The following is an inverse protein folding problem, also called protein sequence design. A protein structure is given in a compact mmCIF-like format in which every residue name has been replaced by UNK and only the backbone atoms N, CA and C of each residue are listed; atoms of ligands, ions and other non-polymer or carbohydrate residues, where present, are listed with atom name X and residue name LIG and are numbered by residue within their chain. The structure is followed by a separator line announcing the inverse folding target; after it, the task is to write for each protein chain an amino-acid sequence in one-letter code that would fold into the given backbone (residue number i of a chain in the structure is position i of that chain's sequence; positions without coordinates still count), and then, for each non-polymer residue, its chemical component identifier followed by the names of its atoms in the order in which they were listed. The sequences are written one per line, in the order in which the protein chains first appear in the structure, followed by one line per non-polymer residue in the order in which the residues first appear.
data_IF_257236568146
#
_entry.id   IF_257236568146
#
_cell.length_a   1.000
_cell.length_b   1.000
_cell.length_c   1.000
_cell.angle_alpha   90.00
_cell.angle_beta   90.00
_cell.angle_gamma   90.00
#
_symmetry.space_group_name_H-M   'P 1'
#
loop_
_entity.id
_entity.type
_entity.pdbx_description
1 polymer ?
#
# COMPACT_ATOMS: atom_id res chain seq x y z
N UNK A 1 -26.63 42.53 -27.06
CA UNK A 1 -27.03 40.81 -26.96
C UNK A 1 -26.46 39.82 -27.56
N UNK A 2 -25.37 39.12 -26.46
CA UNK A 2 -24.63 37.35 -26.50
C UNK A 2 -25.45 36.83 -26.23
N UNK A 3 -24.84 35.53 -27.82
CA UNK A 3 -25.72 34.51 -27.85
C UNK A 3 -25.58 33.49 -27.07
N UNK A 4 -26.32 33.33 -26.37
CA UNK A 4 -26.86 32.43 -24.68
C UNK A 4 -27.30 31.05 -25.13
N UNK A 5 -27.13 30.83 -26.46
CA UNK A 5 -27.63 29.59 -27.09
C UNK A 5 -26.60 28.21 -27.47
N UNK A 6 -25.66 27.81 -26.48
CA UNK A 6 -24.51 27.01 -26.57
C UNK A 6 -23.69 26.74 -25.32
N UNK A 7 -24.62 27.15 -24.34
CA UNK A 7 -24.68 26.12 -22.90
C UNK A 7 -25.30 24.61 -22.81
N UNK A 8 -24.33 23.65 -23.18
CA UNK A 8 -24.83 22.28 -23.09
C UNK A 8 -26.17 22.10 -22.01
N UNK A 9 -27.66 21.55 -22.23
CA UNK A 9 -27.98 21.59 -21.51
C UNK A 9 -28.26 20.78 -20.21
N UNK A 10 -27.72 21.36 -19.24
CA UNK A 10 -27.31 20.71 -17.76
C UNK A 10 -27.84 19.94 -17.42
N UNK A 11 -29.25 19.95 -17.58
CA UNK A 11 -30.37 19.16 -17.15
C UNK A 11 -30.40 18.09 -18.18
N UNK A 12 -29.92 17.80 -19.04
CA UNK A 12 -29.84 16.36 -20.12
C UNK A 12 -28.47 15.64 -19.09
N UNK A 13 -27.31 16.34 -18.33
CA UNK A 13 -26.51 15.60 -18.11
C UNK A 13 -27.00 15.62 -16.40
N UNK A 14 -27.54 15.75 -15.69
CA UNK A 14 -27.98 15.30 -14.17
C UNK A 14 -28.10 13.72 -14.28
N UNK A 15 -28.68 13.46 -15.02
CA UNK A 15 -29.05 11.71 -14.85
C UNK A 15 -27.82 10.88 -14.23
N UNK A 16 -26.91 11.35 -15.36
CA UNK A 16 -25.44 11.07 -15.25
C UNK A 16 -24.59 11.40 -14.55
N UNK A 17 -24.25 12.45 -14.06
CA UNK A 17 -23.70 13.31 -12.77
C UNK A 17 -24.05 12.52 -11.35
N UNK A 18 -25.77 12.06 -11.26
CA UNK A 18 -26.41 11.43 -10.31
C UNK A 18 -25.24 9.93 -10.35
N UNK A 19 -25.17 9.50 -11.29
CA UNK A 19 -24.30 7.90 -11.74
C UNK A 19 -23.24 8.32 -10.78
N UNK A 20 -22.30 9.35 -11.79
CA UNK A 20 -21.20 9.07 -11.25
C UNK A 20 -20.85 9.85 -9.69
N UNK A 21 -21.50 10.32 -9.35
CA UNK A 21 -21.65 10.62 -7.67
C UNK A 21 -21.73 9.65 -7.26
N UNK A 22 -22.60 8.94 -7.17
CA UNK A 22 -22.90 7.54 -6.35
C UNK A 22 -21.51 6.80 -6.41
N UNK A 23 -20.91 6.27 -8.26
CA UNK A 23 -19.44 5.88 -8.35
C UNK A 23 -18.17 6.52 -7.36
N UNK A 24 -18.31 7.48 -7.30
CA UNK A 24 -17.43 8.11 -5.88
C UNK A 24 -17.41 7.56 -5.29
N UNK A 25 -18.31 7.42 -4.43
CA UNK A 25 -18.87 6.37 -3.31
C UNK A 25 -18.49 5.24 -3.36
N UNK A 26 -18.55 4.40 -3.76
CA UNK A 26 -17.85 3.06 -4.12
C UNK A 26 -15.94 2.90 -4.56
N UNK A 27 -15.57 2.40 -3.36
CA UNK A 27 -14.84 2.13 -3.40
C UNK A 27 -14.04 0.90 -3.21
N UNK A 28 -12.97 0.07 -3.68
CA UNK A 28 -12.38 -1.41 -4.24
C UNK A 28 -12.69 -1.53 -3.00
N UNK A 29 -12.87 -2.97 -2.46
CA UNK A 29 -12.82 -3.54 -1.69
C UNK A 29 -11.21 -3.88 -0.65
N UNK A 30 -11.16 -3.17 0.32
CA UNK A 30 -9.76 -2.85 0.80
C UNK A 30 -9.66 -3.56 2.16
N UNK A 31 -10.27 -4.77 2.62
CA UNK A 31 -10.27 -5.23 3.42
C UNK A 31 -10.12 -6.64 3.22
N UNK A 32 -8.13 -6.85 3.67
CA UNK A 32 -7.58 -8.11 3.74
C UNK A 32 -8.10 -8.77 4.91
N UNK A 33 -8.72 -9.95 4.83
CA UNK A 33 -9.61 -11.10 5.52
C UNK A 33 -8.36 -11.78 6.20
N UNK A 34 -7.99 -10.84 7.61
CA UNK A 34 -7.30 -11.18 8.50
C UNK A 34 -7.70 -12.92 9.00
N UNK A 35 -6.78 -13.86 9.45
CA UNK A 35 -7.41 -14.93 9.55
C UNK A 35 -6.96 -14.96 11.00
N UNK A 36 -8.34 -15.28 11.89
CA UNK A 36 -8.34 -15.37 13.23
C UNK A 36 -7.35 -15.47 14.00
N UNK A 37 -6.52 -16.34 13.53
CA UNK A 37 -5.28 -17.16 13.74
C UNK A 37 -4.24 -16.11 13.70
N UNK A 38 -3.75 -15.24 12.56
CA UNK A 38 -3.01 -14.28 12.30
C UNK A 38 -3.26 -13.03 13.76
N UNK A 39 -4.50 -12.72 13.89
CA UNK A 39 -4.73 -11.76 15.24
C UNK A 39 -4.08 -12.51 16.73
N UNK A 40 -4.44 -13.60 16.76
CA UNK A 40 -4.67 -14.18 17.70
C UNK A 40 -2.83 -14.55 18.64
N UNK A 41 -2.04 -14.66 17.21
CA UNK A 41 -0.36 -14.93 17.44
C UNK A 41 -0.15 -13.70 17.77
N UNK A 42 -0.48 -12.49 16.64
CA UNK A 42 -0.02 -11.07 17.09
C UNK A 42 -0.30 -10.35 18.81
N UNK A 43 -1.46 -11.05 19.21
CA UNK A 43 -1.68 -10.79 20.67
C UNK A 43 -1.05 -11.33 21.57
N UNK A 44 -0.64 -13.03 21.44
CA UNK A 44 0.07 -13.77 22.17
C UNK A 44 1.47 -12.73 21.90
N UNK A 45 1.92 -12.61 21.08
CA UNK A 45 3.32 -12.56 20.59
C UNK A 45 3.65 -11.00 21.38
N UNK A 46 2.61 -10.03 21.24
CA UNK A 46 2.88 -8.64 22.42
C UNK A 46 2.64 -9.18 23.43
N UNK A 47 1.96 -10.22 24.23
CA UNK A 47 1.90 -10.11 25.62
C UNK A 47 3.48 -11.13 25.90
N UNK A 48 3.83 -11.66 25.50
CA UNK A 48 4.67 -12.25 25.63
C UNK A 48 6.04 -11.25 25.42
N UNK A 49 6.40 -10.70 24.76
CA UNK A 49 7.12 -9.30 24.66
C UNK A 49 6.73 -8.07 25.66
N UNK A 50 5.51 -8.09 26.17
CA UNK A 50 5.51 -6.97 27.38
C UNK A 50 5.66 -8.11 28.70
N UNK A 51 5.78 -9.16 28.80
CA UNK A 51 5.92 -10.21 30.24
C UNK A 51 7.29 -9.97 30.19
N UNK A 52 8.27 -10.17 28.60
CA UNK A 52 10.21 -10.60 28.76
C UNK A 52 10.39 -9.30 28.75
N UNK A 53 10.00 -7.81 28.69
CA UNK A 53 10.47 -6.38 29.47
C UNK A 53 10.34 -6.50 30.58
N UNK A 54 9.53 -7.08 30.90
CA UNK A 54 9.38 -6.60 32.34
C UNK A 54 9.80 -7.35 33.46
N UNK A 55 10.10 -8.92 33.15
CA UNK A 55 11.22 -9.91 34.08
C UNK A 55 13.00 -9.32 33.39
N UNK A 56 13.44 -8.72 32.23
CA UNK A 56 14.27 -8.06 31.33
C UNK A 56 14.29 -6.30 32.81
N UNK A 57 13.51 -5.76 32.99
CA UNK A 57 13.87 -4.51 33.80
C UNK A 57 14.17 -5.26 35.09
N UNK A 58 13.01 -6.09 35.90
CA UNK A 58 13.14 -6.70 36.97
C UNK A 58 14.86 -7.22 36.95
N UNK A 59 15.61 -7.73 36.39
CA UNK A 59 16.46 -8.60 36.18
C UNK A 59 17.91 -7.43 36.10
N UNK A 60 17.09 -6.30 35.36
CA UNK A 60 18.19 -5.30 35.52
C UNK A 60 18.56 -4.49 36.78
N UNK A 61 17.04 -4.28 37.48
CA UNK A 61 17.18 -3.22 38.88
C UNK A 61 18.19 -4.75 39.86
N UNK A 62 17.86 -5.90 39.81
CA UNK A 62 18.68 -6.86 40.75
C UNK A 62 19.84 -6.61 40.60
N UNK A 63 20.59 -6.51 38.93
CA UNK A 63 21.95 -6.56 38.65
C UNK A 63 22.34 -4.94 39.21
N UNK A 64 21.75 -3.75 39.30
CA UNK A 64 22.38 -2.47 39.34
C UNK A 64 22.36 -2.54 41.40
N UNK A 65 21.47 -2.86 42.11
CA UNK A 65 21.89 -3.46 43.09
C UNK A 65 23.05 -4.10 43.52
N UNK A 66 23.02 -5.25 42.96
CA UNK A 66 24.44 -6.13 43.35
C UNK A 66 25.33 -5.52 43.16
N UNK A 67 25.39 -4.46 42.29
CA UNK A 67 27.05 -3.75 41.86
C UNK A 67 27.18 -2.13 42.15
N UNK A 68 26.67 -1.64 43.56
CA UNK A 68 26.62 -0.26 43.82
C UNK A 68 26.39 -0.54 45.46
N UNK A 69 25.41 -1.37 45.98
CA UNK A 69 25.18 -0.80 47.92
C UNK A 69 25.17 -2.07 48.31
N UNK A 70 25.43 -3.62 48.34
CA UNK A 70 25.17 -4.83 48.92
C UNK A 70 25.47 -5.79 47.60
N UNK A 71 26.53 -6.81 48.52
CA UNK A 71 26.33 -8.08 47.64
C UNK A 71 25.00 -8.94 47.90
N UNK A 72 24.62 -9.26 47.37
CA UNK A 72 22.57 -9.83 47.17
C UNK A 72 23.47 -11.55 47.50
N UNK A 73 22.25 -11.51 48.37
CA UNK A 73 22.13 -12.91 48.77
C UNK A 73 21.68 -13.56 47.42
N UNK A 74 22.82 -14.85 47.22
CA UNK A 74 22.74 -16.45 46.14
C UNK A 74 21.64 -16.39 45.70
N UNK A 75 20.66 -16.43 46.37
CA UNK A 75 19.28 -16.58 46.05
C UNK A 75 18.59 -15.62 45.22
N UNK A 76 18.86 -14.40 45.45
CA UNK A 76 17.98 -13.32 45.09
C UNK A 76 18.66 -13.24 43.43
N UNK A 77 20.36 -13.18 43.49
CA UNK A 77 21.20 -13.42 41.67
C UNK A 77 21.00 -14.53 41.47
N UNK A 78 20.36 -15.71 41.74
CA UNK A 78 20.18 -16.73 41.18
C UNK A 78 18.82 -16.41 40.62
N UNK A 79 17.50 -15.95 41.09
CA UNK A 79 16.38 -15.26 40.35
C UNK A 79 17.17 -14.46 39.62
N UNK A 80 17.47 -13.63 39.66
CA UNK A 80 17.74 -12.24 38.22
C UNK A 80 18.00 -12.79 37.13
N UNK A 81 19.29 -13.92 37.54
CA UNK A 81 19.51 -14.72 36.68
C UNK A 81 18.39 -15.80 35.29
N UNK A 82 17.66 -16.33 36.57
CA UNK A 82 16.61 -17.32 35.88
C UNK A 82 15.80 -16.57 35.29
N UNK A 83 15.42 -14.79 35.43
CA UNK A 83 14.56 -13.92 35.34
C UNK A 83 14.88 -13.80 33.66
N UNK A 84 16.12 -12.97 33.88
CA UNK A 84 16.91 -13.17 32.42
C UNK A 84 16.70 -14.24 31.37
N UNK A 85 16.67 -15.30 31.54
CA UNK A 85 16.97 -16.75 30.77
C UNK A 85 15.81 -16.67 30.08
N UNK A 86 14.20 -16.17 31.08
CA UNK A 86 12.90 -16.58 31.07
C UNK A 86 12.56 -15.56 30.02
N UNK A 87 13.41 -14.24 30.26
CA UNK A 87 12.94 -12.76 29.25
C UNK A 87 13.52 -13.74 28.10
N UNK A 88 14.71 -14.04 27.53
CA UNK A 88 15.10 -14.82 26.32
C UNK A 88 14.27 -15.51 25.71
N UNK A 89 14.13 -16.77 26.32
CA UNK A 89 12.97 -17.73 25.62
C UNK A 89 12.21 -17.21 25.25
N UNK A 90 10.73 -15.93 26.26
CA UNK A 90 9.53 -14.97 25.73
C UNK A 90 9.93 -14.60 24.72
N UNK A 91 11.42 -13.69 24.43
CA UNK A 91 11.48 -13.00 23.10
C UNK A 91 11.21 -13.96 22.16
N UNK A 92 12.50 -15.13 22.09
CA UNK A 92 11.94 -15.91 21.12
C UNK A 92 11.00 -16.68 20.24
N UNK A 93 9.66 -16.48 21.49
CA UNK A 93 8.65 -17.36 21.37
C UNK A 93 7.81 -16.38 20.47
N UNK A 94 8.30 -15.26 20.99
CA UNK A 94 7.04 -13.90 20.37
C UNK A 94 7.60 -13.28 19.02
N UNK A 95 8.75 -13.90 18.62
CA UNK A 95 9.33 -13.64 17.13
C UNK A 95 8.95 -14.83 16.45
N UNK A 96 8.45 -16.04 16.67
CA UNK A 96 8.13 -16.97 16.42
C UNK A 96 6.43 -17.23 16.25
N UNK A 97 5.95 -17.00 16.59
CA UNK A 97 4.60 -16.78 17.18
C UNK A 97 4.01 -16.32 15.95
N UNK A 98 4.33 -15.00 15.12
CA UNK A 98 3.67 -14.76 14.04
C UNK A 98 4.62 -15.42 12.93
N UNK A 99 5.79 -15.68 12.75
CA UNK A 99 5.96 -16.64 11.83
C UNK A 99 5.04 -17.86 11.22
N UNK A 100 4.86 -18.47 12.33
CA UNK A 100 4.22 -19.75 12.47
C UNK A 100 3.26 -19.40 12.14
N UNK A 101 2.52 -18.34 12.62
CA UNK A 101 0.57 -17.66 12.07
C UNK A 101 0.94 -17.59 10.64
N UNK A 102 2.00 -17.39 9.83
CA UNK A 102 2.18 -16.30 8.52
C UNK A 102 1.97 -18.00 7.64
N UNK A 103 2.85 -18.94 8.25
CA UNK A 103 2.85 -20.23 7.67
C UNK A 103 1.65 -21.06 7.64
N UNK A 104 1.03 -20.82 8.50
CA UNK A 104 -0.19 -21.57 8.39
C UNK A 104 -1.17 -21.44 7.56
N UNK A 105 -0.90 -19.51 7.84
CA UNK A 105 -2.44 -18.69 6.54
C UNK A 105 -1.94 -19.31 5.33
N UNK A 106 -0.32 -19.23 4.72
CA UNK A 106 -0.05 -19.31 3.44
C UNK A 106 -0.27 -21.36 3.61
N UNK A 107 -0.62 -21.99 4.50
CA UNK A 107 -0.98 -23.49 4.26
C UNK A 107 -2.67 -23.44 3.42
N UNK A 108 -3.52 -22.74 4.63
CA UNK A 108 -4.89 -22.42 4.00
C UNK A 108 -4.76 -21.22 3.40
N UNK A 109 -4.18 -20.70 2.29
CA UNK A 109 -3.96 -19.79 1.26
C UNK A 109 -5.50 -19.88 0.14
N UNK A 110 -5.84 -21.21 -0.02
CA UNK A 110 -6.98 -21.39 -1.09
C UNK A 110 -8.07 -21.11 -0.06
N UNK A 111 -8.15 -21.55 0.95
CA UNK A 111 -9.78 -21.24 1.24
C UNK A 111 -9.77 -19.82 1.93
N UNK A 112 -8.90 -18.99 2.35
CA UNK A 112 -8.74 -17.63 2.62
C UNK A 112 -8.67 -16.65 1.46
N UNK A 113 -7.76 -17.53 0.17
CA UNK A 113 -8.66 -16.79 -1.06
C UNK A 113 -9.71 -16.16 -1.49
N UNK A 114 -10.20 -17.77 -1.75
CA UNK A 114 -11.73 -17.99 -1.66
C UNK A 114 -12.51 -17.11 -0.87
N UNK A 115 -12.27 -17.43 -0.10
CA UNK A 115 -13.47 -16.56 1.39
C UNK A 115 -13.32 -14.78 0.97
N UNK A 116 -11.98 -14.18 0.45
CA UNK A 116 -12.02 -13.04 0.02
C UNK A 116 -12.38 -12.29 -0.95
N UNK A 117 -12.50 -13.38 -1.87
CA UNK A 117 -13.14 -13.33 -3.17
C UNK A 117 -14.06 -13.60 -3.37
N UNK A 118 -15.40 -14.39 -2.34
CA UNK A 118 -16.45 -14.51 -2.41
C UNK A 118 -16.80 -13.15 -1.11
N UNK A 119 -15.90 -12.55 -0.73
CA UNK A 119 -16.42 -11.27 -0.02
C UNK A 119 -16.53 -10.14 -1.01
N UNK A 120 -15.21 -10.01 -1.65
CA UNK A 120 -15.71 -9.11 -2.80
C UNK A 120 -16.52 -9.21 -3.87
N UNK A 121 -17.00 -10.64 -4.60
CA UNK A 121 -17.98 -10.58 -4.95
C UNK A 121 -19.46 -10.23 -4.31
N UNK A 122 -19.58 -9.92 -3.05
CA UNK A 122 -20.58 -9.79 -2.59
C UNK A 122 -20.46 -8.38 -2.43
N UNK A 123 -19.81 -7.40 -1.92
CA UNK A 123 -19.15 -6.21 -1.96
C UNK A 123 -19.48 -5.57 -3.47
N UNK A 124 -18.94 -5.71 -4.82
CA UNK A 124 -19.33 -5.43 -5.73
C UNK A 124 -20.98 -5.84 -6.25
N UNK A 125 -21.01 -6.77 -5.80
CA UNK A 125 -22.42 -6.64 -6.17
C UNK A 125 -23.55 -6.30 -5.55
N UNK A 126 -23.33 -5.46 -4.21
CA UNK A 126 -23.87 -4.65 -3.34
C UNK A 126 -24.07 -3.35 -4.18
N UNK A 127 -22.59 -2.61 -4.72
CA UNK A 127 -22.66 -1.87 -4.98
C UNK A 127 -23.34 -1.89 -6.56
N UNK A 128 -23.29 -2.60 -7.96
CA UNK A 128 -23.85 -3.02 -9.00
C UNK A 128 -25.27 -2.85 -8.59
N UNK A 129 -26.11 -3.56 -7.40
CA UNK A 129 -27.54 -3.11 -7.06
C UNK A 129 -27.68 -1.94 -6.78
N UNK A 130 -27.02 -0.97 -6.77
CA UNK A 130 -27.24 0.19 -6.04
C UNK A 130 -27.11 0.95 -7.46
N UNK A 131 -26.87 0.90 -8.02
CA UNK A 131 -26.36 1.51 -9.77
C UNK A 131 -28.14 0.77 -10.53
N UNK A 132 -28.76 -0.15 -10.19
CA UNK A 132 -30.19 -0.19 -10.78
C UNK A 132 -30.80 0.45 -10.96
N UNK A 133 -31.26 1.40 -9.88
CA UNK A 133 -32.11 2.59 -9.75
C UNK A 133 -31.70 3.78 -10.99
N UNK A 134 -30.98 3.82 -11.31
CA UNK A 134 -30.35 4.46 -12.53
C UNK A 134 -31.10 4.21 -14.26
N UNK A 135 -31.83 5.25 -14.79
CA UNK A 135 -31.44 4.93 -16.56
C UNK A 135 -30.06 4.20 -17.00
N UNK A 136 -30.46 3.16 -17.96
CA UNK A 136 -29.99 2.73 -18.71
C UNK A 136 -28.86 3.89 -19.59
N UNK A 137 -29.10 4.52 -20.45
CA UNK A 137 -28.94 5.91 -21.04
C UNK A 137 -27.94 6.33 -20.11
N UNK A 138 -28.02 6.72 -18.64
CA UNK A 138 -27.16 7.53 -18.08
C UNK A 138 -26.65 6.51 -17.15
N UNK A 139 -26.31 5.17 -17.92
CA UNK A 139 -25.01 4.38 -17.14
C UNK A 139 -24.32 4.25 -18.49
N UNK A 140 -24.62 3.97 -19.40
CA UNK A 140 -23.95 3.87 -20.83
C UNK A 140 -22.64 6.01 -21.16
N UNK A 141 -23.55 6.55 -20.74
CA UNK A 141 -22.85 7.99 -20.69
C UNK A 141 -22.12 7.60 -19.57
N UNK A 142 -22.51 7.54 -18.20
CA UNK A 142 -21.31 7.41 -17.52
C UNK A 142 -19.90 6.73 -17.31
N UNK A 143 -20.51 5.59 -18.43
CA UNK A 143 -19.23 4.86 -18.96
C UNK A 143 -18.44 5.18 -19.37
N UNK A 144 -19.37 6.05 -21.10
CA UNK A 144 -18.38 6.49 -21.48
C UNK A 144 -17.34 7.73 -21.31
N UNK A 145 -17.85 8.55 -20.52
CA UNK A 145 -17.01 9.23 -19.53
C UNK A 145 -15.72 8.99 -18.90
N UNK A 146 -15.83 7.97 -18.13
CA UNK A 146 -15.13 7.38 -16.96
C UNK A 146 -13.78 6.47 -18.17
N UNK A 147 -14.53 5.94 -19.32
CA UNK A 147 -13.31 5.92 -20.40
C UNK A 147 -12.51 6.57 -20.98
N UNK A 148 -13.38 7.86 -21.24
CA UNK A 148 -12.10 9.11 -21.51
C UNK A 148 -11.42 9.46 -20.70
N UNK A 149 -11.82 9.52 -19.28
CA UNK A 149 -11.00 9.60 -18.13
C UNK A 149 -10.17 8.74 -18.23
N UNK A 150 -10.07 7.14 -18.01
CA UNK A 150 -8.96 6.46 -17.82
C UNK A 150 -7.98 7.11 -19.13
N UNK A 151 -8.39 6.60 -20.43
CA UNK A 151 -7.30 7.33 -21.42
C UNK A 151 -6.74 7.90 -21.39
N UNK A 152 -7.42 9.32 -20.69
CA UNK A 152 -6.85 10.53 -20.92
C UNK A 152 -5.16 10.58 -19.46
N UNK A 153 -6.13 9.57 -18.46
CA UNK A 153 -4.73 8.64 -17.33
C UNK A 153 -3.50 8.32 -18.25
N UNK A 154 -4.06 7.34 -18.84
CA UNK A 154 -2.93 6.62 -19.11
C UNK A 154 -2.30 7.11 -20.20
N UNK A 155 -2.65 7.79 -21.62
CA UNK A 155 -1.95 9.08 -21.95
C UNK A 155 -0.85 9.75 -21.32
N UNK A 156 -1.16 10.35 -19.99
CA UNK A 156 -0.38 11.35 -19.38
C UNK A 156 0.81 9.87 -18.68
N UNK A 157 0.37 8.61 -18.34
CA UNK A 157 1.69 8.19 -18.35
C UNK A 157 2.40 7.70 -19.20
N UNK A 158 1.79 7.40 -20.22
CA UNK A 158 2.10 6.94 -21.83
C UNK A 158 3.27 7.94 -21.94
N UNK A 159 3.08 9.48 -21.55
CA UNK A 159 3.78 10.41 -22.40
C UNK A 159 4.85 10.38 -21.43
N UNK A 160 4.95 9.87 -20.21
CA UNK A 160 6.22 9.97 -19.26
C UNK A 160 7.20 8.73 -19.34
N UNK A 161 6.45 7.82 -19.86
CA UNK A 161 7.30 6.92 -19.96
C UNK A 161 8.04 6.01 -21.49
N UNK A 162 6.97 6.47 -22.06
CA UNK A 162 7.07 5.83 -23.69
C UNK A 162 8.04 7.04 -24.63
N UNK A 163 8.56 8.06 -24.50
CA UNK A 163 9.00 8.76 -25.25
C UNK A 163 10.88 8.71 -24.51
N UNK A 164 10.74 8.43 -23.21
CA UNK A 164 11.76 8.51 -21.99
C UNK A 164 12.19 7.52 -21.63
N UNK A 165 11.70 6.29 -21.94
CA UNK A 165 12.04 4.92 -21.64
C UNK A 165 13.94 5.06 -21.73
N UNK A 166 14.57 5.54 -22.92
CA UNK A 166 16.20 5.34 -22.76
C UNK A 166 16.73 6.57 -21.51
N UNK A 167 15.83 7.14 -21.13
CA UNK A 167 16.39 7.85 -19.58
C UNK A 167 16.23 6.96 -18.55
N UNK A 168 15.36 6.23 -18.29
CA UNK A 168 14.87 4.78 -17.35
C UNK A 168 16.17 3.95 -17.56
N UNK A 169 16.38 3.59 -19.04
CA UNK A 169 16.95 2.55 -19.20
C UNK A 169 19.12 3.38 -19.31
N UNK A 170 18.91 4.42 -19.45
CA UNK A 170 20.43 5.24 -18.93
C UNK A 170 20.68 5.23 -17.59
N UNK A 171 19.24 5.42 -17.14
CA UNK A 171 19.58 5.20 -15.64
C UNK A 171 19.40 3.55 -14.41
N UNK A 172 18.82 2.70 -15.29
CA UNK A 172 19.10 1.35 -14.69
C UNK A 172 20.37 1.21 -15.19
N UNK A 173 21.51 1.71 -15.99
CA UNK A 173 22.47 1.53 -15.89
C UNK A 173 23.22 2.37 -14.74
N UNK A 174 23.06 3.65 -14.99
CA UNK A 174 23.67 4.64 -14.24
C UNK A 174 23.60 4.33 -12.37
N UNK A 175 22.47 3.93 -12.13
CA UNK A 175 22.40 2.79 -10.76
C UNK A 175 22.99 1.81 -10.59
N UNK A 176 23.68 0.69 -11.78
CA UNK A 176 24.39 -0.28 -11.80
C UNK A 176 25.59 0.17 -11.85
N UNK A 177 25.91 1.43 -12.01
CA UNK A 177 27.70 2.21 -12.22
C UNK A 177 27.71 2.69 -10.85
N UNK A 178 26.75 3.09 -10.43
CA UNK A 178 27.04 3.37 -8.44
C UNK A 178 27.08 2.70 -7.86
N UNK A 179 26.35 1.46 -7.91
CA UNK A 179 26.59 0.67 -7.44
C UNK A 179 27.64 -0.58 -7.71
N UNK A 180 28.40 -0.50 -8.33
CA UNK A 180 30.09 -0.79 -9.04
C UNK A 180 30.69 -0.06 -8.23
N UNK A 181 30.88 1.44 -7.53
CA UNK A 181 31.57 2.50 -7.18
C UNK A 181 31.25 2.00 -6.30
N UNK A 182 30.49 1.54 -5.10
CA UNK A 182 30.67 1.66 -3.66
C UNK A 182 29.72 2.36 -3.32
N UNK A 183 28.37 2.67 -3.81
CA UNK A 183 27.09 2.91 -3.68
C UNK A 183 26.95 3.72 -2.50
N UNK A 184 26.89 3.26 -1.81
CA UNK A 184 26.96 4.49 -0.04
C UNK A 184 28.21 5.52 0.23
N UNK A 185 29.24 5.27 -0.06
CA UNK A 185 30.21 5.58 0.03
C UNK A 185 30.06 7.03 -0.76
N UNK A 186 29.77 6.55 -2.42
CA UNK A 186 29.73 7.72 -3.52
C UNK A 186 27.72 8.74 -2.90
N UNK A 187 27.04 8.13 -2.27
CA UNK A 187 26.20 9.10 -1.94
C UNK A 187 26.08 9.60 -0.94
N UNK A 188 27.04 9.17 -0.12
CA UNK A 188 27.55 10.05 1.00
C UNK A 188 28.39 11.43 0.94
N UNK A 189 29.06 11.08 -0.03
CA UNK A 189 29.73 12.04 -0.17
C UNK A 189 29.59 12.64 -1.54
N UNK A 190 28.64 12.57 -2.17
CA UNK A 190 28.34 12.95 -3.15
C UNK A 190 27.45 14.42 -2.90
N UNK A 191 26.35 13.94 -1.51
CA UNK A 191 26.02 14.97 -0.88
C UNK A 191 26.51 15.86 0.04
N UNK A 192 27.31 15.59 1.01
CA UNK A 192 28.12 16.53 1.33
C UNK A 192 28.71 17.24 0.91
N UNK A 193 29.96 16.63 -0.80
CA UNK A 193 30.31 17.71 -1.33
C UNK A 193 29.39 19.05 -2.23
N UNK A 194 28.15 18.64 -2.21
CA UNK A 194 27.45 19.32 -2.94
C UNK A 194 27.94 19.66 -4.07
N UNK A 195 27.22 21.25 -4.35
CA UNK A 195 27.74 21.66 -6.01
C UNK A 195 29.69 22.55 -5.71
N UNK A 196 29.98 21.63 -5.47
CA UNK A 196 31.98 22.00 -5.33
C UNK A 196 32.57 21.61 -6.65
N UNK A 197 33.32 22.46 -7.08
CA UNK A 197 33.81 22.19 -8.75
C UNK A 197 34.54 21.17 -9.12
N UNK A 198 34.75 20.20 -7.51
CA UNK A 198 35.45 18.46 -8.12
C UNK A 198 33.93 17.93 -7.89
N UNK A 199 32.98 18.00 -7.90
CA UNK A 199 31.84 17.11 -7.87
C UNK A 199 30.31 17.88 -8.68
N UNK A 200 30.80 18.55 -9.64
CA UNK A 200 29.51 18.96 -10.55
C UNK A 200 28.76 17.92 -11.04
N UNK A 201 29.63 16.62 -11.86
CA UNK A 201 29.21 15.39 -12.35
C UNK A 201 27.88 14.97 -10.94
N UNK A 202 28.87 14.57 -10.34
CA UNK A 202 28.15 13.00 -9.53
C UNK A 202 27.10 13.79 -9.24
N UNK A 203 26.70 15.54 -8.54
CA UNK A 203 25.47 16.33 -8.01
C UNK A 203 24.71 16.12 -9.38
N UNK A 204 25.02 16.40 -10.51
CA UNK A 204 24.58 16.66 -11.85
C UNK A 204 23.54 15.18 -11.72
N UNK A 205 24.27 14.04 -11.79
CA UNK A 205 23.80 12.49 -11.65
C UNK A 205 23.22 12.40 -10.84
N UNK A 206 23.43 12.81 -9.25
CA UNK A 206 22.33 12.46 -8.23
C UNK A 206 21.32 13.11 -8.69
N UNK A 207 21.16 14.49 -9.06
CA UNK A 207 19.59 14.98 -9.47
C UNK A 207 18.83 14.17 -10.61
N UNK A 208 19.82 14.05 -11.74
CA UNK A 208 18.98 13.35 -12.54
C UNK A 208 18.38 11.61 -12.01
N UNK A 209 18.89 11.31 -11.19
CA UNK A 209 18.51 10.06 -10.45
C UNK A 209 16.98 10.02 -9.66
N UNK A 210 17.19 11.51 -8.99
CA UNK A 210 16.41 11.85 -7.94
C UNK A 210 14.91 12.34 -8.90
N UNK A 211 15.49 13.07 -10.03
CA UNK A 211 14.12 13.88 -11.16
C UNK A 211 14.08 12.31 -11.62
N UNK A 212 13.49 11.43 -11.90
CA UNK A 212 13.39 10.22 -12.90
C UNK A 212 12.45 9.37 -11.51
N UNK A 213 13.51 8.94 -10.20
CA UNK A 213 12.61 8.97 -9.24
C UNK A 213 11.40 9.72 -9.23
N UNK A 214 11.29 11.11 -9.11
CA UNK A 214 10.12 11.46 -8.69
C UNK A 214 9.22 11.28 -10.01
N UNK A 215 9.22 11.20 -11.40
CA UNK A 215 8.71 10.90 -12.22
C UNK A 215 8.06 9.28 -12.26
N UNK A 216 8.82 8.37 -11.35
CA UNK A 216 8.27 6.89 -11.20
C UNK A 216 7.18 7.56 -10.27
N UNK A 217 7.57 8.01 -9.04
CA UNK A 217 6.80 7.76 -8.06
C UNK A 217 4.92 8.26 -8.60
N UNK A 218 5.61 9.74 -8.93
CA UNK A 218 3.88 10.43 -9.75
C UNK A 218 3.43 9.59 -11.07
N UNK A 219 3.88 8.79 -11.70
CA UNK A 219 3.56 7.99 -12.47
C UNK A 219 2.60 6.48 -12.27
N UNK A 220 3.45 6.15 -10.79
CA UNK A 220 2.42 5.36 -9.93
C UNK A 220 1.19 6.03 -9.45
N UNK A 221 1.66 6.87 -9.09
CA UNK A 221 -0.07 7.75 -8.36
C UNK A 221 -1.04 7.24 -9.61
N UNK A 222 -0.67 8.40 -10.85
CA UNK A 222 -1.57 8.28 -12.11
C UNK A 222 -2.12 7.12 -12.07
N UNK A 223 -0.87 6.12 -12.34
CA UNK A 223 -1.68 4.38 -12.24
C UNK A 223 -2.89 4.03 -11.52
N UNK A 224 -2.48 4.44 -10.58
CA UNK A 224 -3.24 4.09 -9.22
C UNK A 224 -4.80 4.81 -9.50
N UNK A 225 -4.85 6.27 -9.54
CA UNK A 225 -5.86 6.48 -9.66
C UNK A 225 -6.61 6.03 -11.09
N UNK A 226 -5.78 5.64 -12.31
CA UNK A 226 -6.67 5.12 -13.40
C UNK A 226 -7.22 3.85 -12.97
N UNK A 227 -6.39 2.52 -12.05
CA UNK A 227 -7.41 1.85 -11.70
C UNK A 227 -8.19 1.67 -10.46
N UNK A 228 -8.52 3.09 -10.35
CA UNK A 228 -9.88 3.53 -9.36
C UNK A 228 -10.78 3.67 -10.59
N UNK A 229 -10.82 4.55 -11.59
CA UNK A 229 -11.97 4.88 -12.72
C UNK A 229 -11.99 3.69 -12.97
N UNK A 230 -10.85 2.54 -13.40
CA UNK A 230 -11.47 0.71 -14.05
C UNK A 230 -12.32 0.23 -14.04
N UNK A 231 -11.95 0.36 -12.03
CA UNK A 231 -13.02 -0.59 -10.81
C UNK A 231 -14.40 0.13 -11.25
N UNK A 232 -14.22 1.31 -11.32
CA UNK A 232 -15.86 2.19 -11.53
C UNK A 232 -16.50 1.30 -12.97
N UNK A 233 -15.58 1.53 -14.03
CA UNK A 233 -16.10 1.30 -15.29
C UNK A 233 -16.33 -0.35 -15.53
N UNK A 234 -16.06 -1.16 -14.44
CA UNK A 234 -16.22 -2.64 -14.86
C UNK A 234 -17.54 -2.61 -13.66
N UNK A 235 -17.83 -1.80 -12.38
CA UNK A 235 -18.75 -1.90 -11.81
C UNK A 235 -20.37 -1.55 -12.80
N UNK A 236 -19.98 -0.80 -13.45
CA UNK A 236 -21.07 -0.40 -14.44
C UNK A 236 -21.53 -1.10 -16.02
N UNK A 237 -20.30 -1.34 -16.36
CA UNK A 237 -20.43 -2.79 -16.95
C UNK A 237 -21.04 -4.07 -16.62
N UNK A 238 -21.24 -4.48 -15.21
CA UNK A 238 -21.89 -5.20 -15.00
C UNK A 238 -23.55 -4.83 -14.22
N UNK A 239 -23.86 -3.71 -14.14
CA UNK A 239 -24.57 -3.17 -13.99
C UNK A 239 -25.69 -3.00 -15.49
N UNK A 240 -24.87 -2.43 -16.61
CA UNK A 240 -25.62 -3.25 -17.71
C UNK A 240 -26.14 -3.87 -18.01
N UNK A 241 -25.13 -4.81 -18.00
CA UNK A 241 -25.05 -6.45 -18.59
C UNK A 241 -26.62 -7.00 -17.57
N UNK A 242 -26.71 -6.92 -16.15
CA UNK A 242 -28.08 -7.13 -15.68
C UNK A 242 -29.16 -6.73 -16.29
N UNK A 243 -29.34 -5.49 -16.74
CA UNK A 243 -30.21 -4.71 -17.16
C UNK A 243 -30.93 -5.23 -18.44
N UNK A 244 -29.45 -5.17 -19.36
CA UNK A 244 -30.16 -6.22 -20.46
C UNK A 244 -30.76 -7.45 -20.68
N UNK A 245 -30.61 -8.55 -19.37
CA UNK A 245 -30.75 -9.83 -19.35
C UNK A 245 -31.88 -9.73 -18.67
N UNK A 246 -32.41 -8.58 -18.09
CA UNK A 246 -33.90 -8.46 -17.29
C UNK A 246 -34.63 -7.78 -18.78
N UNK A 247 -34.71 -7.54 -19.53
CA UNK A 247 -35.17 -6.95 -20.70
C UNK A 247 -35.38 -8.03 -21.87
N UNK A 248 -35.24 -9.29 -21.96
CA UNK A 248 -35.34 -10.59 -22.70
C UNK A 248 -36.34 -11.76 -21.50
#
# INVERSE_FOLDING_TARGET
MTNKANEPDDEALRPTWKVLHYLSECKPFSKVVKTSIEVIAQKVANQCLGFAFLFLASSVVFAYFNNHEEKLTPVLRDLGVSLAYAAIILSIASMLAPIIASCISLIRWEKLSFQTFDAEIRHDFKNVTGLRQFEKTALEDAKAWIEVKISRLEAKVGYFFGEKTAAFAMLAISYSCVKALGGREWLTQTFSAGFSQGNILNTLLLYGIAFILGISIGSMLLRRIAMHYRYQKDLLEFALRKKSDSKK
#
